data_IF_030774702683
#
_entry.id   IF_030774702683
#
_cell.length_a   1.000
_cell.length_b   1.000
_cell.length_c   1.000
_cell.angle_alpha   90.00
_cell.angle_beta   90.00
_cell.angle_gamma   90.00
#
_symmetry.space_group_name_H-M   'P 1'
#
loop_
_entity.id
_entity.type
_entity.pdbx_description
1 polymer ?
#
# COMPACT_ATOMS: atom_id res chain seq x y z
N UNK A 1 -3.13 4.63 24.73
CA UNK A 1 -1.96 5.11 24.75
C UNK A 1 -0.82 3.94 25.10
N UNK A 2 -0.48 3.80 25.98
CA UNK A 2 0.17 2.20 26.41
C UNK A 2 0.60 1.35 25.11
N UNK A 3 -0.76 0.74 24.97
CA UNK A 3 -0.52 -0.38 23.36
C UNK A 3 0.20 0.40 22.82
N UNK A 4 0.11 1.70 22.23
CA UNK A 4 0.23 2.42 20.99
C UNK A 4 1.69 2.53 20.91
N UNK A 5 2.34 2.48 22.40
CA UNK A 5 4.05 3.03 22.18
C UNK A 5 4.37 1.78 22.43
N UNK A 6 4.00 0.43 23.03
CA UNK A 6 4.65 -0.52 23.04
C UNK A 6 4.37 -1.27 21.33
N UNK A 7 3.19 -0.89 20.48
CA UNK A 7 3.43 -1.73 18.84
C UNK A 7 4.26 -0.59 18.22
N UNK A 8 4.60 0.72 19.00
CA UNK A 8 5.48 1.74 17.69
C UNK A 8 7.43 1.17 18.12
N UNK A 9 6.90 0.83 19.15
CA UNK A 9 8.68 0.41 19.44
C UNK A 9 8.94 -0.67 19.29
N UNK A 10 7.72 -2.25 19.09
CA UNK A 10 8.52 -3.10 18.95
C UNK A 10 8.53 -3.14 17.78
N UNK A 11 7.72 -2.45 16.43
CA UNK A 11 8.31 -2.51 15.43
C UNK A 11 8.96 -2.24 14.88
N UNK A 12 9.62 -0.61 15.39
CA UNK A 12 11.37 -0.11 15.61
C UNK A 12 12.40 -0.86 15.83
N UNK A 13 12.29 -1.84 16.96
CA UNK A 13 12.92 -2.86 17.72
C UNK A 13 13.53 -3.69 16.41
N UNK A 14 11.92 -4.11 15.74
CA UNK A 14 12.22 -5.20 15.07
C UNK A 14 12.92 -4.96 13.77
N UNK A 15 12.58 -3.52 13.47
CA UNK A 15 13.46 -2.92 12.07
C UNK A 15 15.20 -2.72 12.13
N UNK A 16 15.40 -2.36 13.60
CA UNK A 16 16.95 -2.94 14.55
C UNK A 16 17.26 -3.90 14.44
N UNK A 17 16.57 -5.05 14.75
CA UNK A 17 17.00 -6.50 15.33
C UNK A 17 17.31 -6.79 13.79
N UNK A 18 16.83 -6.42 12.46
CA UNK A 18 17.14 -6.91 11.16
C UNK A 18 17.71 -6.22 10.15
N UNK A 19 17.97 -4.77 11.13
CA UNK A 19 18.96 -4.34 10.11
C UNK A 19 18.37 -3.85 9.30
N UNK A 20 16.71 -3.60 8.76
CA UNK A 20 15.82 -2.80 8.19
C UNK A 20 14.58 -3.67 7.88
N UNK A 21 14.09 -2.91 6.61
CA UNK A 21 12.75 -3.39 6.92
C UNK A 21 12.80 -5.03 5.94
N UNK A 22 12.90 -6.11 6.63
CA UNK A 22 13.62 -7.41 5.95
C UNK A 22 12.25 -7.78 5.54
N UNK A 23 10.95 -7.45 5.62
CA UNK A 23 10.06 -8.14 4.83
C UNK A 23 9.33 -6.93 4.09
N UNK A 24 10.18 -5.86 3.03
CA UNK A 24 10.19 -4.60 2.65
C UNK A 24 8.67 -3.75 2.89
N UNK A 25 7.99 -3.71 2.12
CA UNK A 25 7.10 -2.76 1.64
C UNK A 25 6.16 -3.37 3.26
N UNK A 26 5.96 -4.05 3.40
CA UNK A 26 4.78 -4.59 5.02
C UNK A 26 5.93 -3.89 6.03
N UNK A 27 6.27 -3.80 6.32
CA UNK A 27 7.49 -3.42 7.80
C UNK A 27 7.14 -1.78 7.53
N UNK A 28 7.46 -1.60 6.80
CA UNK A 28 7.12 0.16 6.40
C UNK A 28 5.87 0.11 6.55
N UNK A 29 4.77 -0.36 6.12
CA UNK A 29 3.00 -0.17 6.13
C UNK A 29 3.04 -0.22 7.62
N UNK A 30 3.50 -1.41 8.10
CA UNK A 30 3.23 -1.69 9.74
C UNK A 30 3.66 -0.18 10.48
N UNK A 31 4.59 0.08 10.08
CA UNK A 31 5.65 1.22 10.96
C UNK A 31 4.09 2.16 11.07
N UNK A 32 3.72 2.70 9.27
CA UNK A 32 2.80 3.75 9.35
C UNK A 32 1.98 3.58 9.91
N UNK A 33 1.11 2.59 10.27
CA UNK A 33 -0.18 2.01 10.61
C UNK A 33 0.15 2.62 12.68
N UNK A 34 0.98 1.48 12.76
CA UNK A 34 1.16 2.17 14.15
C UNK A 34 1.76 3.23 14.36
N UNK A 35 2.45 4.35 13.73
CA UNK A 35 2.73 5.48 13.95
C UNK A 35 1.49 6.62 13.51
N UNK A 36 0.34 6.38 12.94
CA UNK A 36 -0.44 6.84 12.84
C UNK A 36 -1.55 6.82 14.09
N UNK A 37 -1.56 5.72 14.53
CA UNK A 37 -2.58 5.04 16.18
C UNK A 37 -1.35 6.11 17.17
N UNK A 38 -0.15 5.94 17.32
CA UNK A 38 0.62 6.37 17.95
C UNK A 38 0.53 8.51 17.99
N UNK A 39 0.22 8.98 16.96
CA UNK A 39 -0.12 10.18 16.32
C UNK A 39 -1.71 10.61 17.13
N UNK A 40 -2.03 9.78 16.92
CA UNK A 40 -3.70 10.06 17.56
C UNK A 40 -3.97 10.07 19.13
N UNK A 41 -3.05 8.76 19.50
CA UNK A 41 -3.02 8.96 21.03
C UNK A 41 -2.43 10.37 21.84
N UNK A 42 -0.94 10.36 21.45
CA UNK A 42 -0.14 11.42 21.80
C UNK A 42 -1.12 12.98 21.40
N UNK A 43 -1.03 13.04 19.81
CA UNK A 43 -2.10 14.54 20.43
C UNK A 43 -3.88 14.36 20.62
N UNK A 44 -4.62 13.56 20.78
CA UNK A 44 -5.36 13.19 21.58
C UNK A 44 -5.17 13.93 23.01
N UNK A 45 -4.29 13.31 23.23
CA UNK A 45 -3.85 13.69 25.36
C UNK A 45 -3.55 14.77 24.74
N UNK A 46 -2.74 15.48 24.80
CA UNK A 46 -1.58 16.68 24.82
C UNK A 46 -3.12 17.60 24.68
N UNK A 47 -3.48 17.54 23.59
CA UNK A 47 -4.39 18.75 23.14
C UNK A 47 -5.84 18.18 24.11
N UNK A 48 -5.98 17.57 24.74
CA UNK A 48 -7.30 17.13 25.56
C UNK A 48 -8.69 16.92 24.41
N UNK A 49 -8.17 16.88 22.84
CA UNK A 49 -9.05 16.42 21.75
C UNK A 49 -8.93 15.07 20.74
N UNK A 50 -9.92 14.08 21.55
CA UNK A 50 -9.74 13.11 21.14
C UNK A 50 -9.87 12.84 19.37
N UNK A 51 -10.95 13.80 18.79
CA UNK A 51 -11.19 13.94 17.79
C UNK A 51 -9.89 14.57 16.91
N UNK A 52 -9.51 15.37 17.38
CA UNK A 52 -8.40 15.90 16.40
C UNK A 52 -7.07 15.03 16.33
N UNK A 53 -6.85 14.16 17.34
CA UNK A 53 -6.39 13.19 17.65
C UNK A 53 -6.58 12.31 16.63
N UNK A 54 -7.26 11.49 16.02
CA UNK A 54 -8.08 10.60 15.34
C UNK A 54 -7.61 11.03 13.99
N UNK A 55 -8.48 12.23 13.53
CA UNK A 55 -8.12 13.06 12.52
C UNK A 55 -6.42 13.35 12.16
N UNK A 56 -5.50 13.43 12.90
CA UNK A 56 -4.13 13.73 12.39
C UNK A 56 -3.96 12.38 12.17
N UNK A 57 -3.77 11.06 12.74
CA UNK A 57 -3.47 9.70 13.16
C UNK A 57 -3.50 9.39 11.54
N UNK A 58 -5.00 9.34 11.39
CA UNK A 58 -5.93 8.93 10.18
C UNK A 58 -5.36 9.57 8.79
N UNK A 59 -5.29 11.02 8.45
CA UNK A 59 -4.48 11.84 7.63
C UNK A 59 -3.34 11.29 7.14
N UNK A 60 -2.33 11.20 8.36
CA UNK A 60 -1.13 10.46 8.48
C UNK A 60 -0.89 9.29 8.14
N UNK A 61 -1.82 8.31 7.73
CA UNK A 61 -2.01 7.27 7.03
C UNK A 61 -2.14 7.17 5.93
N UNK A 62 -3.37 8.54 5.42
CA UNK A 62 -3.89 7.96 4.32
C UNK A 62 -2.96 8.77 3.30
N UNK A 63 -1.90 9.79 3.80
CA UNK A 63 -0.94 10.82 3.13
C UNK A 63 0.42 9.76 2.66
N UNK A 64 0.53 8.58 3.51
CA UNK A 64 1.58 7.39 2.90
C UNK A 64 0.60 6.37 1.84
N UNK A 65 -0.27 6.17 1.83
CA UNK A 65 -1.35 5.53 1.46
C UNK A 65 -1.37 6.00 -0.07
N UNK A 66 -1.82 6.95 0.01
CA UNK A 66 -1.91 7.81 -1.36
C UNK A 66 -0.47 8.00 -1.84
N UNK A 67 0.35 8.47 -1.55
CA UNK A 67 1.39 8.44 -2.34
C UNK A 67 2.13 7.59 -2.86
N UNK A 68 1.72 6.36 -1.69
CA UNK A 68 2.58 5.00 -1.97
C UNK A 68 2.14 4.37 -3.34
N UNK A 69 1.32 4.92 -4.18
CA UNK A 69 0.31 4.11 -4.87
C UNK A 69 0.67 5.11 -5.94
N UNK A 70 0.65 6.70 -5.69
CA UNK A 70 0.57 7.91 -7.23
C UNK A 70 2.15 7.36 -7.21
N UNK A 71 3.04 7.52 -6.18
CA UNK A 71 4.55 7.19 -6.33
C UNK A 71 4.78 5.94 -7.65
N UNK A 72 4.41 4.96 -6.95
CA UNK A 72 4.64 3.89 -7.93
C UNK A 72 3.85 3.62 -9.31
N UNK A 73 2.51 4.50 -9.75
CA UNK A 73 2.00 4.78 -10.68
C UNK A 73 2.40 5.42 -11.77
N UNK A 74 3.03 6.44 -11.10
CA UNK A 74 4.39 7.80 -11.79
C UNK A 74 5.19 6.73 -12.19
N UNK A 75 6.17 5.90 -11.21
CA UNK A 75 7.65 5.37 -11.81
C UNK A 75 7.05 4.46 -13.24
N UNK A 76 5.78 3.79 -12.97
CA UNK A 76 5.72 2.90 -14.10
C UNK A 76 5.40 3.86 -15.58
N UNK A 77 4.08 4.74 -15.28
CA UNK A 77 4.06 5.64 -16.10
C UNK A 77 5.58 6.42 -17.14
N UNK A 78 6.40 6.38 -16.58
CA UNK A 78 7.77 6.58 -16.57
C UNK A 78 8.57 6.07 -17.61
N UNK A 79 8.44 4.55 -17.26
CA UNK A 79 9.76 3.74 -17.17
C UNK A 79 8.44 2.78 -18.65
N UNK A 80 9.16 2.61 -20.05
CA UNK A 80 9.14 2.42 -20.96
C UNK A 80 8.52 0.21 -20.79
N UNK A 81 9.68 -0.10 -20.28
CA UNK A 81 9.10 -1.57 -19.69
C UNK A 81 7.94 -1.86 -19.37
N UNK A 82 7.66 -0.94 -18.50
CA UNK A 82 6.35 -0.62 -17.71
C UNK A 82 5.29 -0.42 -18.66
N UNK A 83 5.04 0.23 -19.29
CA UNK A 83 4.39 0.78 -20.51
C UNK A 83 4.08 -0.24 -22.06
N UNK A 84 5.29 -0.99 -22.00
CA UNK A 84 5.16 -1.91 -22.99
C UNK A 84 4.87 -3.63 -22.20
N UNK A 85 4.52 -3.68 -20.87
CA UNK A 85 4.49 -4.89 -20.10
C UNK A 85 5.54 -6.04 -20.00
N UNK A 86 7.20 -5.53 -20.50
CA UNK A 86 7.43 -6.03 -20.22
C UNK A 86 8.41 -6.20 -18.77
N UNK A 87 8.12 -5.59 -17.96
CA UNK A 87 8.61 -5.39 -16.35
C UNK A 87 7.08 -6.31 -15.65
N UNK A 88 6.17 -6.34 -16.08
CA UNK A 88 5.24 -7.40 -15.11
C UNK A 88 5.69 -8.72 -15.50
N UNK A 89 6.26 -9.12 -17.11
CA UNK A 89 6.70 -10.54 -17.11
C UNK A 89 7.84 -10.75 -16.27
N UNK A 90 8.66 -9.71 -16.18
CA UNK A 90 9.93 -9.99 -15.45
C UNK A 90 9.80 -10.39 -13.91
N UNK A 91 8.91 -9.74 -13.50
CA UNK A 91 8.34 -9.38 -11.95
C UNK A 91 8.10 -10.63 -11.96
N UNK A 92 6.81 -11.12 -12.29
CA UNK A 92 6.13 -12.25 -12.08
C UNK A 92 7.13 -13.28 -12.37
N UNK A 93 8.27 -13.79 -13.23
CA UNK A 93 9.18 -14.73 -13.61
C UNK A 93 9.87 -14.87 -12.44
N UNK A 94 10.17 -13.74 -11.35
CA UNK A 94 10.64 -13.72 -9.89
C UNK A 94 9.76 -14.16 -8.74
N UNK A 95 8.76 -14.18 -9.38
CA UNK A 95 7.71 -14.80 -8.04
C UNK A 95 8.13 -16.22 -6.93
N UNK A 96 6.92 -16.37 -6.28
CA UNK A 96 7.48 -18.01 -5.24
C UNK A 96 7.48 -18.97 -6.41
N UNK A 97 6.58 -19.06 -7.08
CA UNK A 97 6.50 -20.26 -8.24
C UNK A 97 6.84 -19.60 -9.54
N UNK A 98 7.85 -19.00 -9.94
CA UNK A 98 8.53 -18.27 -10.85
C UNK A 98 9.95 -19.59 -11.15
N UNK A 99 9.45 -19.45 -12.71
CA UNK A 99 9.69 -18.16 -13.84
C UNK A 99 7.88 -19.14 -14.30
N UNK A 100 7.13 -17.89 -14.95
CA UNK A 100 6.13 -18.31 -15.73
C UNK A 100 6.32 -19.28 -16.86
N UNK A 101 5.23 -20.63 -16.73
CA UNK A 101 5.20 -21.50 -17.98
C UNK A 101 5.30 -20.36 -19.30
N UNK A 102 5.98 -21.54 -20.22
CA UNK A 102 6.26 -20.83 -21.45
C UNK A 102 5.09 -20.36 -21.99
N UNK A 103 3.93 -20.95 -22.08
CA UNK A 103 2.66 -20.82 -22.66
C UNK A 103 1.68 -20.01 -21.70
N UNK A 104 2.03 -19.48 -20.62
CA UNK A 104 1.36 -18.05 -19.92
C UNK A 104 0.59 -17.11 -20.62
N UNK A 105 -0.42 -17.10 -20.15
CA UNK A 105 -1.31 -15.97 -20.75
C UNK A 105 -0.42 -14.44 -21.09
N UNK A 106 0.23 -14.68 -19.95
CA UNK A 106 0.64 -13.03 -19.23
C UNK A 106 2.23 -12.96 -20.01
N UNK A 107 2.60 -14.01 -21.31
CA UNK A 107 3.76 -14.00 -21.88
C UNK A 107 3.34 -13.31 -23.14
N UNK A 108 1.72 -13.38 -23.53
CA UNK A 108 1.11 -12.42 -24.48
C UNK A 108 1.23 -10.97 -24.52
N UNK A 109 2.24 -10.22 -25.47
CA UNK A 109 2.66 -8.78 -25.08
C UNK A 109 2.00 -7.95 -24.99
N UNK A 110 0.36 -8.07 -25.62
CA UNK A 110 -0.95 -7.00 -25.54
C UNK A 110 -1.30 -7.28 -24.60
N UNK A 111 -1.67 -8.32 -23.39
CA UNK A 111 -1.96 -8.86 -22.34
C UNK A 111 -1.40 -7.84 -21.02
N UNK A 112 0.32 -8.32 -21.61
CA UNK A 112 1.04 -8.61 -20.40
C UNK A 112 1.10 -6.52 -20.31
N UNK A 113 1.39 -5.68 -21.23
CA UNK A 113 0.99 -4.32 -21.69
C UNK A 113 -0.20 -3.51 -21.07
N UNK A 114 -1.35 -4.18 -21.36
CA UNK A 114 -3.06 -3.91 -20.72
C UNK A 114 -3.09 -4.23 -19.36
N UNK A 115 -2.45 -5.09 -19.04
CA UNK A 115 -2.44 -5.43 -17.38
C UNK A 115 -1.66 -4.67 -16.47
N UNK A 116 -0.41 -3.71 -17.11
CA UNK A 116 0.67 -3.30 -16.76
C UNK A 116 -0.66 -1.60 -16.35
N UNK A 117 -0.89 -1.24 -17.95
CA UNK A 117 -1.18 -0.08 -17.86
C UNK A 117 -2.60 0.06 -17.42
N UNK A 118 -3.31 -0.81 -17.05
CA UNK A 118 -4.01 -1.12 -15.40
C UNK A 118 -4.03 -0.93 -14.36
N UNK A 119 -2.77 -1.28 -13.83
CA UNK A 119 -2.40 -0.90 -12.75
C UNK A 119 -1.25 0.49 -12.61
N UNK A 120 -1.05 1.06 -13.76
CA UNK A 120 -0.31 2.08 -13.81
C UNK A 120 -1.41 3.08 -13.20
N UNK A 121 -2.58 3.50 -14.42
CA UNK A 121 -3.26 4.49 -14.32
C UNK A 121 -4.23 4.24 -13.30
N UNK A 122 -4.77 3.03 -12.77
CA UNK A 122 -5.23 2.79 -11.13
C UNK A 122 -4.61 3.37 -9.60
N UNK A 123 -3.35 3.08 -10.14
CA UNK A 123 -2.19 3.44 -9.03
C UNK A 123 -1.65 4.99 -8.88
N UNK A 124 -1.96 5.78 -10.58
CA UNK A 124 -1.60 7.13 -10.63
C UNK A 124 -2.86 7.73 -10.37
N UNK A 125 -4.38 7.04 -10.21
CA UNK A 125 -5.33 8.22 -10.32
C UNK A 125 -5.25 8.00 -8.92
N UNK A 126 -5.04 7.44 -7.51
CA UNK A 126 -5.09 6.95 -6.41
C UNK A 126 -5.70 8.06 -5.83
N UNK A 127 -4.59 9.20 -5.91
CA UNK A 127 -4.84 10.51 -5.28
C UNK A 127 -6.64 11.35 -5.13
N UNK A 128 -7.15 10.60 -6.16
CA UNK A 128 -8.97 10.89 -6.95
C UNK A 128 -9.67 10.22 -5.63
N UNK A 129 -8.98 9.07 -4.53
CA UNK A 129 -9.96 9.16 -3.75
C UNK A 129 -9.94 10.08 -2.79
N UNK A 130 -9.32 11.17 -2.15
CA UNK A 130 -9.28 11.80 -1.52
C UNK A 130 -10.66 13.32 -2.00
N UNK A 131 -11.41 12.99 -3.31
CA UNK A 131 -12.02 14.03 -3.91
C UNK A 131 -13.70 13.57 -3.21
N UNK A 132 -13.41 12.26 -3.52
CA UNK A 132 -15.30 11.95 -3.70
C UNK A 132 -14.76 10.31 -2.37
N UNK A 133 -15.90 10.17 -1.50
CA UNK A 133 -16.01 9.12 -1.01
C UNK A 133 -16.13 7.56 -1.43
N UNK A 134 -16.74 8.26 -2.77
CA UNK A 134 -17.19 6.58 -3.68
C UNK A 134 -16.23 6.06 -4.46
N UNK A 135 -15.16 7.31 -4.92
CA UNK A 135 -14.07 7.07 -5.66
C UNK A 135 -13.13 6.51 -4.71
N UNK A 136 -13.25 6.85 -3.75
CA UNK A 136 -12.05 6.29 -2.26
C UNK A 136 -12.52 4.75 -2.25
N UNK A 137 -14.03 4.30 -1.67
CA UNK A 137 -14.30 3.32 -1.62
C UNK A 137 -14.17 2.20 -3.07
N UNK A 138 -14.68 2.35 -3.92
CA UNK A 138 -13.63 2.00 -5.25
C UNK A 138 -12.37 1.09 -5.53
N UNK A 139 -11.60 2.21 -5.07
CA UNK A 139 -9.85 2.18 -4.69
C UNK A 139 -9.63 1.52 -3.73
N UNK A 140 -9.86 1.68 -2.67
CA UNK A 140 -9.96 0.83 -1.65
C UNK A 140 -10.50 -0.64 -1.38
N UNK A 141 -11.52 -0.97 -2.28
CA UNK A 141 -12.10 -2.46 -2.26
C UNK A 141 -11.44 -3.42 -3.94
N UNK A 142 -10.81 -1.89 -4.54
CA UNK A 142 -10.22 -2.96 -5.64
C UNK A 142 -8.62 -3.37 -5.05
N UNK A 143 -8.20 -2.32 -4.17
CA UNK A 143 -6.80 -2.96 -3.63
C UNK A 143 -6.52 -4.27 -2.94
N UNK A 144 -7.53 -4.64 -2.36
CA UNK A 144 -7.24 -5.98 -1.76
C UNK A 144 -7.03 -6.97 -2.65
N UNK A 145 -7.80 -7.21 -4.13
CA UNK A 145 -7.33 -7.70 -5.39
C UNK A 145 -5.89 -7.88 -5.65
N UNK A 146 -5.13 -6.66 -6.04
CA UNK A 146 -3.95 -6.35 -6.10
C UNK A 146 -2.79 -7.34 -4.90
N UNK A 147 -3.11 -6.42 -3.57
CA UNK A 147 -2.81 -6.84 -2.88
C UNK A 147 -2.79 -8.35 -2.63
N UNK A 148 -3.73 -9.56 -2.31
CA UNK A 148 -3.96 -10.92 -2.96
C UNK A 148 -3.35 -11.46 -3.85
N UNK A 149 -3.03 -10.82 -5.01
CA UNK A 149 -2.32 -10.82 -6.29
C UNK A 149 -0.70 -11.33 -5.94
N UNK A 150 -0.71 -10.14 -5.13
CA UNK A 150 1.10 -10.21 -4.63
C UNK A 150 1.19 -11.09 -3.64
N UNK A 151 0.39 -11.34 -2.86
CA UNK A 151 0.51 -12.15 -2.20
C UNK A 151 0.42 -13.55 -2.31
N UNK A 152 -0.53 -14.34 -3.67
CA UNK A 152 -0.66 -15.29 -4.48
C UNK A 152 0.83 -15.74 -5.47
N UNK A 153 1.53 -14.24 -6.09
CA UNK A 153 2.70 -14.46 -6.96
C UNK A 153 3.87 -14.29 -6.17
N UNK A 154 4.07 -13.82 -4.95
CA UNK A 154 5.07 -13.46 -4.23
C UNK A 154 4.92 -13.71 -3.04
N UNK A 155 4.19 -14.83 -2.23
CA UNK A 155 4.61 -15.13 -1.16
C UNK A 155 4.48 -14.25 0.15
N UNK A 156 3.99 -13.15 -0.21
CA UNK A 156 3.90 -11.66 0.80
C UNK A 156 3.20 -11.86 1.33
N UNK A 157 2.86 -12.75 2.35
CA UNK A 157 1.29 -12.28 3.56
C UNK A 157 1.20 -11.43 4.17
N UNK A 158 2.37 -11.08 5.13
CA UNK A 158 2.26 -9.62 5.58
C UNK A 158 1.96 -8.42 4.97
N UNK A 159 2.46 -8.50 3.71
CA UNK A 159 1.94 -7.39 2.43
C UNK A 159 0.65 -7.25 2.45
N UNK A 160 -0.14 -8.06 2.26
CA UNK A 160 -1.64 -8.48 2.11
C UNK A 160 -2.43 -7.39 3.53
N UNK A 161 -2.15 -7.62 4.41
CA UNK A 161 -2.70 -7.57 5.70
C UNK A 161 -2.25 -6.21 6.36
N UNK A 162 -1.04 -5.45 6.04
CA UNK A 162 -0.27 -4.13 6.65
C UNK A 162 -1.20 -3.87 6.15
N UNK A 163 -1.47 -3.97 4.49
CA UNK A 163 -1.95 -2.59 3.44
C UNK A 163 -3.93 -2.44 3.84
N UNK A 164 -4.35 -3.90 4.03
CA UNK A 164 -5.63 -3.84 4.13
C UNK A 164 -6.35 -2.96 5.46
N UNK A 165 -5.11 -2.88 6.82
CA UNK A 165 -5.53 -2.00 7.53
C UNK A 165 -5.51 -0.77 7.40
N UNK A 166 -5.23 -0.43 6.38
CA UNK A 166 -4.66 1.64 6.16
C UNK A 166 -6.06 2.20 5.02
N UNK A 167 -6.86 1.18 5.01
CA UNK A 167 -8.06 1.63 4.11
C UNK A 167 -8.89 2.58 4.46
N UNK A 168 -9.32 2.00 6.12
CA UNK A 168 -10.54 2.41 7.16
C UNK A 168 -10.14 4.20 6.95
N UNK A 169 -8.39 4.51 7.18
CA UNK A 169 -8.18 6.07 7.51
C UNK A 169 -8.36 6.62 5.93
N UNK A 170 -8.26 6.20 4.76
CA UNK A 170 -8.36 6.60 3.46
C UNK A 170 -9.82 7.21 3.19
N UNK A 171 -10.70 6.27 3.88
CA UNK A 171 -12.10 5.98 3.41
C UNK A 171 -12.73 6.87 4.41
N UNK A 172 -11.94 7.33 5.49
CA UNK A 172 -12.56 8.68 6.78
C UNK A 172 -11.82 9.81 6.19
N UNK A 173 -10.88 10.08 5.78
CA UNK A 173 -10.29 11.26 5.24
C UNK A 173 -11.16 11.53 4.07
N UNK A 174 -11.59 10.85 3.30
CA UNK A 174 -12.37 11.48 2.10
C UNK A 174 -13.94 11.39 2.08
N UNK A 175 -14.33 11.66 3.70
CA UNK A 175 -15.64 11.93 4.05
C UNK A 175 -15.81 12.95 4.50
N UNK A 176 -14.79 13.66 5.13
CA UNK A 176 -14.41 15.72 5.08
C UNK A 176 -14.22 15.50 6.91
#
# INVERSE_FOLDING_TARGET
MALALVLFVSSVLLLFRWRGAFNGGSDFMTLVSVTGLLIAQLTGHFTVNPTLGWRAGLWYVTVYVVSSYFVSGWVKLLRPEWRNGHALTVFLDGGVYGPLPAGSLYRHPTLAAGVSWIFTVWEGCFPLSLVDVRIAWFMCCTAPVFHYLVYWYFGLNRFFWAWLATYPAVLYCALG
#
